data_IF_546553492618
#
_entry.id   IF_546553492618
#
_cell.length_a   1.000
_cell.length_b   1.000
_cell.length_c   1.000
_cell.angle_alpha   90.00
_cell.angle_beta   90.00
_cell.angle_gamma   90.00
#
_symmetry.space_group_name_H-M   'P 1'
#
loop_
_entity.id
_entity.type
_entity.pdbx_description
1 polymer ?
#
# COMPACT_ATOMS: atom_id res chain seq x y z
N UNK A 1 6.08 -23.66 38.21
CA UNK A 1 6.79 -23.93 36.57
C UNK A 1 7.22 -22.56 36.27
N UNK A 2 8.36 -22.54 35.82
CA UNK A 2 9.28 -21.30 35.34
C UNK A 2 8.36 -20.78 34.11
N UNK A 3 8.54 -19.86 34.21
CA UNK A 3 7.78 -18.85 32.82
C UNK A 3 8.96 -18.90 31.98
N UNK A 4 9.15 -19.38 31.02
CA UNK A 4 10.09 -19.23 29.80
C UNK A 4 10.46 -18.60 28.36
N UNK A 5 8.53 -17.99 28.59
CA UNK A 5 8.29 -17.01 26.91
C UNK A 5 9.26 -15.88 27.59
N UNK A 6 9.67 -14.99 28.64
CA UNK A 6 10.16 -13.73 28.16
C UNK A 6 11.96 -14.23 27.61
N UNK A 7 12.45 -15.54 27.21
CA UNK A 7 13.55 -16.31 27.20
C UNK A 7 13.79 -16.28 25.59
N UNK A 8 12.56 -16.25 24.60
CA UNK A 8 12.28 -16.38 23.56
C UNK A 8 12.27 -15.14 22.78
N UNK A 9 13.03 -15.02 21.72
CA UNK A 9 13.24 -14.49 20.81
C UNK A 9 11.67 -14.73 19.70
N UNK A 10 10.73 -13.82 19.92
CA UNK A 10 9.58 -14.12 19.15
C UNK A 10 9.13 -12.82 18.08
N UNK A 11 8.72 -13.14 16.80
CA UNK A 11 8.51 -12.35 16.20
C UNK A 11 7.41 -11.12 16.77
N UNK A 12 7.82 -9.60 16.64
CA UNK A 12 6.69 -8.59 17.02
C UNK A 12 6.40 -7.86 15.99
N UNK A 13 5.17 -7.60 15.62
CA UNK A 13 4.34 -6.61 14.30
C UNK A 13 3.43 -6.18 14.38
N UNK A 14 3.82 -4.43 14.35
CA UNK A 14 1.82 -3.75 14.87
C UNK A 14 1.10 -3.82 13.22
N UNK A 15 1.54 -4.91 12.29
CA UNK A 15 0.86 -5.18 11.51
C UNK A 15 -0.03 -5.90 11.72
N UNK A 16 -1.61 -5.76 11.74
CA UNK A 16 -2.23 -6.34 11.83
C UNK A 16 -3.01 -8.09 11.21
N UNK A 17 -3.32 -8.75 11.50
CA UNK A 17 -3.43 -10.58 11.18
C UNK A 17 -4.55 -9.99 10.13
N UNK A 18 -5.33 -9.41 10.46
CA UNK A 18 -6.58 -9.41 10.20
C UNK A 18 -6.61 -7.78 8.83
N UNK A 19 -7.42 -7.75 7.90
CA UNK A 19 -6.85 -6.88 6.59
C UNK A 19 -7.73 -5.56 6.93
N UNK A 20 -8.93 -5.52 7.25
CA UNK A 20 -9.76 -4.63 7.97
C UNK A 20 -9.82 -3.85 6.98
N UNK A 21 -10.30 -4.09 5.31
CA UNK A 21 -10.30 -3.63 3.95
C UNK A 21 -11.50 -2.18 3.83
N UNK A 22 -12.26 -2.78 4.16
CA UNK A 22 -13.24 -1.43 3.97
C UNK A 22 -13.35 0.07 4.38
N UNK A 23 -11.99 -0.13 5.93
CA UNK A 23 -11.48 1.12 6.47
C UNK A 23 -10.56 1.57 5.82
N UNK A 24 -9.68 0.69 5.76
CA UNK A 24 -8.29 1.38 5.75
C UNK A 24 -7.64 1.49 3.63
N UNK A 25 -8.46 0.86 3.20
CA UNK A 25 -8.32 1.02 1.46
C UNK A 25 -8.66 2.56 1.24
N UNK A 26 -9.88 3.17 1.56
CA UNK A 26 -10.56 4.43 1.35
C UNK A 26 -9.25 5.52 2.04
N UNK A 27 -8.61 5.51 3.35
CA UNK A 27 -7.69 5.78 4.06
C UNK A 27 -6.17 5.89 3.19
N UNK A 28 -5.77 4.84 2.54
CA UNK A 28 -5.05 5.13 1.62
C UNK A 28 -5.18 5.61 0.51
N UNK A 29 -5.98 5.36 0.13
CA UNK A 29 -6.34 6.26 -1.49
C UNK A 29 -6.34 7.74 -1.38
N UNK A 30 -7.26 8.30 0.04
CA UNK A 30 -6.92 9.53 0.73
C UNK A 30 -5.46 9.94 0.56
N UNK A 31 -4.50 8.83 1.38
CA UNK A 31 -3.25 9.54 1.73
C UNK A 31 -2.57 9.43 -0.12
N UNK A 32 -2.82 9.01 -0.97
CA UNK A 32 -2.06 9.02 -2.44
C UNK A 32 -2.30 10.08 -3.09
N UNK A 33 -3.57 10.70 -2.88
CA UNK A 33 -4.42 11.75 -3.56
C UNK A 33 -3.95 13.02 -2.68
N UNK A 34 -3.61 12.81 -1.59
CA UNK A 34 -3.26 14.24 -1.07
C UNK A 34 -1.32 14.33 -0.96
N UNK A 35 -0.50 13.07 -1.64
CA UNK A 35 0.42 13.18 -1.83
C UNK A 35 0.61 13.29 -3.12
N UNK A 36 0.00 13.65 -4.20
CA UNK A 36 -0.30 13.52 -5.66
C UNK A 36 0.48 12.41 -6.22
N UNK A 37 0.14 11.55 -5.93
CA UNK A 37 1.31 10.00 -5.51
C UNK A 37 1.61 9.80 -7.55
N UNK A 38 0.58 9.89 -8.44
CA UNK A 38 0.50 9.55 -9.94
C UNK A 38 1.38 10.97 -10.30
N UNK A 39 1.88 11.82 -9.88
CA UNK A 39 2.54 12.73 -10.54
C UNK A 39 3.76 12.71 -10.06
N UNK A 40 4.15 12.05 -9.06
CA UNK A 40 5.51 11.55 -8.61
C UNK A 40 6.13 10.44 -9.00
N UNK A 41 5.19 9.59 -9.29
CA UNK A 41 5.25 8.25 -10.78
C UNK A 41 5.86 8.86 -11.26
N UNK A 42 5.22 9.83 -12.25
CA UNK A 42 5.54 9.85 -13.82
C UNK A 42 6.99 11.11 -13.50
N UNK A 43 6.83 11.63 -12.50
CA UNK A 43 8.34 12.33 -12.62
C UNK A 43 9.38 11.31 -12.46
N UNK A 44 9.28 10.21 -12.03
CA UNK A 44 10.16 9.59 -11.55
C UNK A 44 11.09 8.53 -12.32
N UNK A 45 9.44 8.69 -13.36
CA UNK A 45 9.58 7.65 -15.00
C UNK A 45 10.11 8.60 -16.19
N UNK A 46 10.20 9.86 -15.95
CA UNK A 46 10.59 10.72 -16.64
C UNK A 46 12.16 10.07 -17.49
N UNK A 47 12.07 10.46 -19.35
CA UNK A 47 13.14 9.74 -19.91
C UNK A 47 12.90 8.18 -20.39
N UNK A 48 12.02 7.64 -19.73
CA UNK A 48 11.90 6.19 -19.89
C UNK A 48 11.33 5.77 -21.04
N UNK A 49 11.46 4.73 -21.42
CA UNK A 49 10.76 4.10 -23.06
C UNK A 49 9.20 4.35 -22.20
N UNK A 50 8.30 4.56 -23.16
CA UNK A 50 6.69 5.03 -22.85
C UNK A 50 5.93 3.51 -23.16
N UNK A 51 5.16 3.46 -22.50
CA UNK A 51 4.45 2.18 -21.86
C UNK A 51 2.87 3.10 -22.05
N UNK A 52 2.27 2.63 -22.98
CA UNK A 52 0.91 3.27 -23.04
C UNK A 52 -0.23 1.87 -23.21
N UNK A 53 -1.00 1.67 -22.16
CA UNK A 53 -2.16 1.54 -21.94
C UNK A 53 -3.33 1.94 -22.66
N UNK A 54 -4.16 1.44 -23.32
CA UNK A 54 -5.35 2.11 -23.44
C UNK A 54 -6.62 1.37 -22.87
N UNK A 55 -7.53 2.02 -22.35
CA UNK A 55 -8.33 1.42 -21.13
C UNK A 55 -9.71 2.01 -22.65
N UNK A 56 -10.49 0.75 -22.33
CA UNK A 56 -11.93 0.80 -22.96
C UNK A 56 -12.45 1.27 -22.48
N UNK A 57 -13.53 2.82 -22.89
CA UNK A 57 -14.32 3.38 -22.41
C UNK A 57 -15.48 2.07 -21.70
N UNK A 58 -15.76 2.56 -20.50
CA UNK A 58 -16.75 1.49 -19.93
C UNK A 58 -18.29 1.63 -20.69
N UNK A 59 -19.27 1.07 -20.29
CA UNK A 59 -20.76 1.29 -20.83
C UNK A 59 -21.30 1.94 -19.63
N UNK A 60 -21.73 3.01 -19.70
CA UNK A 60 -22.24 3.51 -18.38
C UNK A 60 -23.46 3.24 -18.41
#
# INVERSE_FOLDING_TARGET
>A
MTDYKHTLNLPKTDFPMRGNLAQREPEMLKSWAVMDLYARIRESCAGRPKFILHDGPPYA
#
